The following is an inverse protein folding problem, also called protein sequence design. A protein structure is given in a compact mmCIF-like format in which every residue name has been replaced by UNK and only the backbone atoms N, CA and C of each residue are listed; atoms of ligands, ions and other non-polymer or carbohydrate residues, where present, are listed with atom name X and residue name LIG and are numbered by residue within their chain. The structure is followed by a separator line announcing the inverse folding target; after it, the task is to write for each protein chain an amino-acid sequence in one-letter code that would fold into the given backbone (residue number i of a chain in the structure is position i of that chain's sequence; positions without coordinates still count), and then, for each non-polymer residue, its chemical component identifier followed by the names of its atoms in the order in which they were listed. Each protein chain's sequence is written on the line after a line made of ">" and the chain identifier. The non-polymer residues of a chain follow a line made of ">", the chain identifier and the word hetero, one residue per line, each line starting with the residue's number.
data_IF_141062110097
#
_entry.id   IF_141062110097
#
_cell.length_a   1.000
_cell.length_b   1.000
_cell.length_c   1.000
_cell.angle_alpha   90.00
_cell.angle_beta   90.00
_cell.angle_gamma   90.00
#
_symmetry.space_group_name_H-M   'P 1'
#
loop_
_entity.id
_entity.type
_entity.pdbx_description
1 polymer ?
#
# COMPACT_ATOMS: atom_id res chain seq x y z
N UNK A 1 -2.54 23.94 0.34
CA UNK A 1 -2.12 22.99 0.61
C UNK A 1 -3.82 22.75 0.99
N UNK A 2 -4.01 21.48 0.01
CA UNK A 2 -5.72 20.71 -0.02
C UNK A 2 -5.74 19.83 1.68
N UNK A 3 -6.56 20.31 2.45
CA UNK A 3 -6.75 19.39 4.14
C UNK A 3 -7.32 17.91 3.42
N UNK A 4 -6.24 17.35 3.83
CA UNK A 4 -6.53 15.98 3.74
C UNK A 4 -7.09 15.02 5.44
N UNK A 5 -8.72 15.22 5.17
CA UNK A 5 -8.80 14.81 6.97
C UNK A 5 -9.14 12.88 6.28
N UNK A 6 -8.65 12.48 7.70
CA UNK A 6 -8.83 10.70 7.49
C UNK A 6 -10.10 10.98 8.63
N UNK A 7 -10.99 10.17 8.67
CA UNK A 7 -12.05 10.05 9.42
C UNK A 7 -12.29 8.38 9.44
N UNK A 8 -12.08 8.15 10.77
CA UNK A 8 -12.30 6.88 11.40
C UNK A 8 -13.61 6.68 11.87
N UNK A 9 -14.83 5.94 11.60
CA UNK A 9 -15.95 5.77 12.22
C UNK A 9 -15.74 4.62 12.33
N UNK A 10 -15.80 4.32 14.16
CA UNK A 10 -16.46 2.88 14.65
C UNK A 10 -17.54 2.35 14.67
N UNK A 11 -18.48 1.74 13.71
CA UNK A 11 -19.79 1.63 14.24
C UNK A 11 -19.23 -0.23 14.28
N UNK A 12 -20.25 -0.81 15.41
CA UNK A 12 -20.06 -2.22 16.27
C UNK A 12 -19.44 -2.87 15.14
N UNK A 13 -19.18 -3.12 14.14
CA UNK A 13 -18.70 -4.10 12.98
C UNK A 13 -18.12 -4.02 11.80
N UNK A 14 -18.48 -3.10 11.46
CA UNK A 14 -17.04 -2.45 10.37
C UNK A 14 -16.43 -0.99 10.72
N UNK A 15 -15.66 -1.23 9.99
CA UNK A 15 -14.52 0.19 10.03
C UNK A 15 -14.92 0.84 8.53
N UNK A 16 -15.15 2.39 8.54
CA UNK A 16 -14.98 3.11 7.46
C UNK A 16 -13.73 4.05 7.72
N UNK A 17 -13.42 4.33 6.20
CA UNK A 17 -12.15 5.32 6.09
C UNK A 17 -13.03 6.15 4.86
N UNK A 18 -12.70 7.36 5.57
CA UNK A 18 -12.80 8.56 4.18
C UNK A 18 -12.10 9.04 3.80
N UNK A 19 -11.79 9.45 2.81
CA UNK A 19 -10.48 9.86 2.18
C UNK A 19 -11.26 11.32 1.65
N UNK A 20 -10.34 12.53 1.41
CA UNK A 20 -10.95 13.48 0.03
C UNK A 20 -9.22 13.50 -0.36
N UNK A 21 -9.91 12.92 -1.82
CA UNK A 21 -8.77 12.97 -2.97
C UNK A 21 -9.14 13.68 -4.00
N UNK A 22 -8.93 15.30 -4.51
CA UNK A 22 -9.06 16.01 -5.41
C UNK A 22 -10.80 16.39 -5.81
N UNK A 23 -10.52 16.66 -4.64
CA UNK A 23 -12.37 17.35 -4.01
C UNK A 23 -13.32 16.46 -3.85
N UNK A 24 -12.88 14.58 -4.36
CA UNK A 24 -13.52 13.44 -4.13
C UNK A 24 -13.65 13.10 -3.03
N UNK A 25 -14.63 12.47 -2.36
CA UNK A 25 -14.50 11.91 -1.34
C UNK A 25 -15.20 10.82 -1.55
N UNK A 26 -13.82 9.70 -0.98
CA UNK A 26 -13.64 8.46 -1.19
C UNK A 26 -14.06 7.53 0.37
N UNK A 27 -15.10 6.81 -0.20
CA UNK A 27 -14.97 6.04 1.67
C UNK A 27 -14.79 4.09 1.08
N UNK A 28 -13.99 3.41 2.21
CA UNK A 28 -13.60 2.40 2.09
C UNK A 28 -14.59 1.70 3.81
N UNK A 29 -15.20 0.93 3.17
CA UNK A 29 -15.79 -0.47 4.14
C UNK A 29 -15.11 -1.30 4.41
N UNK A 30 -14.50 -2.01 5.67
CA UNK A 30 -14.04 -2.92 6.11
C UNK A 30 -15.29 -3.98 7.57
N UNK A 31 -14.65 -5.27 7.14
CA UNK A 31 -15.71 -5.95 7.63
C UNK A 31 -14.48 -5.50 9.26
N UNK A 32 -14.91 -6.03 10.31
CA UNK A 32 -14.39 -5.89 11.57
C UNK A 32 -13.88 -7.69 11.23
N UNK A 33 -12.20 -7.64 10.97
CA UNK A 33 -11.58 -9.33 11.06
C UNK A 33 -10.88 -9.17 11.97
N UNK A 34 -10.11 -10.24 11.82
CA UNK A 34 -8.66 -10.61 12.61
C UNK A 34 -7.47 -10.17 11.99
N UNK A 35 -7.80 -9.49 10.65
CA UNK A 35 -5.99 -9.26 9.90
C UNK A 35 -5.69 -8.01 10.39
N UNK A 36 -4.74 -7.68 10.15
CA UNK A 36 -3.93 -6.61 10.95
C UNK A 36 -4.30 -5.84 10.05
N UNK A 37 -4.27 -3.99 10.35
CA UNK A 37 -4.13 -2.86 9.81
C UNK A 37 -5.09 -1.80 9.84
N UNK A 38 -5.99 -2.31 9.45
CA UNK A 38 -7.47 -1.37 8.86
C UNK A 38 -7.66 0.11 9.62
N UNK A 39 -6.86 0.15 11.24
CA UNK A 39 -7.01 1.40 11.53
C UNK A 39 -5.54 1.90 12.66
N UNK A 40 -4.88 1.12 12.33
CA UNK A 40 -3.43 0.85 12.59
C UNK A 40 -2.73 2.72 11.66
N UNK A 41 -1.89 3.34 12.64
CA UNK A 41 -0.73 4.40 12.38
C UNK A 41 -0.43 4.15 10.92
N UNK A 42 -0.07 2.83 10.45
CA UNK A 42 1.15 2.86 9.69
C UNK A 42 0.42 2.63 8.36
N UNK A 43 -0.84 2.12 8.75
CA UNK A 43 -1.75 2.37 7.24
C UNK A 43 -2.79 3.87 7.02
N UNK A 44 -2.54 4.09 7.86
CA UNK A 44 -2.94 6.07 7.58
C UNK A 44 -1.64 6.28 6.42
N UNK A 45 -0.63 6.38 6.96
CA UNK A 45 0.34 6.53 6.87
C UNK A 45 1.23 6.48 5.58
N UNK A 46 1.09 5.14 5.11
CA UNK A 46 0.61 4.62 3.62
C UNK A 46 -0.24 4.94 2.37
N UNK A 47 -0.97 5.23 2.80
CA UNK A 47 -2.26 5.85 1.99
C UNK A 47 -2.14 7.14 1.95
N UNK A 48 -1.63 8.52 2.66
CA UNK A 48 -0.91 9.42 2.54
C UNK A 48 0.43 9.28 1.56
N UNK A 49 1.07 8.58 1.47
CA UNK A 49 2.45 8.12 1.03
C UNK A 49 1.19 7.92 -0.92
N UNK A 50 0.49 7.05 -0.74
CA UNK A 50 -0.10 6.58 -2.06
C UNK A 50 -1.14 7.72 -2.72
N UNK A 51 -1.47 8.73 -1.57
CA UNK A 51 -2.33 9.54 -2.15
C UNK A 51 -1.08 10.82 -3.21
N UNK A 52 0.15 10.63 -2.45
CA UNK A 52 1.18 11.45 -3.15
C UNK A 52 1.85 11.21 -3.98
N UNK A 53 1.82 10.00 -4.20
CA UNK A 53 2.13 9.21 -5.80
C UNK A 53 1.00 9.95 -6.80
N UNK A 54 -0.18 9.31 -6.43
CA UNK A 54 -1.48 9.34 -7.11
C UNK A 54 -1.26 11.13 -7.32
N UNK A 55 -1.44 11.84 -7.19
CA UNK A 55 -1.13 13.18 -7.78
C UNK A 55 -0.10 13.81 -8.14
N UNK A 56 0.67 12.75 -8.20
CA UNK A 56 2.22 13.21 -8.72
C UNK A 56 1.80 12.65 -10.27
N UNK A 57 1.61 11.83 -10.47
CA UNK A 57 1.44 10.91 -11.81
C UNK A 57 -0.11 10.42 -12.05
N UNK A 58 -0.98 9.93 -11.50
CA UNK A 58 -2.31 9.55 -11.68
C UNK A 58 -2.31 8.24 -11.51
N UNK A 59 -3.00 7.77 -11.36
CA UNK A 59 -3.41 6.32 -11.96
C UNK A 59 -2.52 5.24 -13.08
N UNK A 60 -1.58 4.12 -12.18
CA UNK A 60 -1.03 3.31 -13.25
C UNK A 60 -1.67 1.85 -13.03
N UNK A 61 -0.87 1.41 -14.38
CA UNK A 61 -1.03 -0.14 -14.32
C UNK A 61 0.04 -0.92 -13.74
N UNK A 62 -0.64 -2.25 -13.65
CA UNK A 62 0.26 -3.47 -12.61
C UNK A 62 1.05 -2.75 -11.32
N UNK A 63 0.20 -2.75 -10.50
CA UNK A 63 0.35 -2.48 -9.40
C UNK A 63 0.53 -3.71 -8.38
N UNK A 64 1.08 -3.53 -7.47
CA UNK A 64 1.67 -5.03 -6.32
C UNK A 64 1.12 -4.74 -5.31
N UNK A 65 0.31 -4.81 -4.42
CA UNK A 65 0.05 -4.72 -2.74
C UNK A 65 0.54 -5.94 -2.28
N UNK A 66 1.76 -5.67 -1.24
CA UNK A 66 2.27 -7.36 -0.78
C UNK A 66 2.22 -7.06 0.89
N UNK A 67 1.79 -7.80 1.00
CA UNK A 67 1.15 -8.56 2.29
C UNK A 67 -0.38 -7.61 2.50
N UNK A 68 -1.45 -8.04 1.97
CA UNK A 68 -2.36 -6.95 1.04
C UNK A 68 -3.37 -7.88 2.52
N UNK A 69 -3.41 -8.34 3.61
CA UNK A 69 -3.94 -8.34 4.12
C UNK A 69 -5.73 -8.34 4.47
N UNK A 70 -5.85 -7.14 4.76
CA UNK A 70 -7.50 -7.29 4.78
C UNK A 70 -7.90 -6.61 3.50
N UNK A 71 -7.20 -5.99 2.39
CA UNK A 71 -7.38 -5.34 1.23
C UNK A 71 -7.29 -4.14 1.02
N UNK A 72 -7.10 -3.38 2.17
CA UNK A 72 -7.57 -2.21 2.27
C UNK A 72 -6.90 -1.38 1.06
N UNK A 73 -5.43 -1.49 1.22
CA UNK A 73 -4.98 -1.19 0.01
C UNK A 73 -5.06 -0.94 -1.48
N UNK A 74 -5.57 -2.66 -1.69
CA UNK A 74 -5.81 -3.16 -3.27
C UNK A 74 -7.27 -2.73 -3.37
N UNK A 75 -7.95 -2.41 -2.56
CA UNK A 75 -9.52 -1.62 -2.23
C UNK A 75 -8.90 -0.60 -2.60
N UNK A 76 -8.07 0.57 -1.85
CA UNK A 76 -8.00 1.75 -2.31
C UNK A 76 -7.66 2.17 -3.88
N UNK A 77 -6.12 1.45 -3.96
CA UNK A 77 -5.61 1.35 -5.09
C UNK A 77 -7.05 1.07 -6.52
N UNK A 78 -7.71 0.26 -6.29
CA UNK A 78 -9.30 0.46 -6.82
C UNK A 78 -10.11 1.29 -7.10
N UNK A 79 -10.64 2.13 -5.94
CA UNK A 79 -11.21 2.90 -6.32
C UNK A 79 -10.68 4.66 -6.46
N UNK A 80 -9.25 4.56 -6.72
CA UNK A 80 -8.59 5.64 -7.42
C UNK A 80 -8.39 4.75 -8.99
N UNK A 81 -8.83 3.88 -9.41
CA UNK A 81 -8.37 3.48 -10.96
C UNK A 81 -7.31 3.04 -11.34
N UNK A 82 -6.86 2.32 -10.40
CA UNK A 82 -5.14 1.78 -10.84
C UNK A 82 -5.59 0.83 -11.53
N UNK A 83 -5.54 0.15 -12.20
CA UNK A 83 -5.25 -0.98 -13.47
C UNK A 83 -4.56 -2.23 -12.88
N UNK A 84 -5.02 -3.48 -13.22
CA UNK A 84 -4.49 -4.68 -13.18
C UNK A 84 -3.72 -5.19 -11.87
N UNK A 85 -4.42 -4.91 -10.56
CA UNK A 85 -3.60 -4.78 -9.12
C UNK A 85 -3.75 -6.59 -9.17
N UNK A 86 -2.09 -6.56 -8.45
CA UNK A 86 -1.60 -8.08 -7.58
C UNK A 86 -2.13 -7.90 -6.33
N UNK A 87 -2.44 -8.69 -5.99
CA UNK A 87 -2.24 -8.70 -3.64
C UNK A 87 -1.52 -10.35 -3.74
N UNK A 88 -0.46 -10.23 -2.83
CA UNK A 88 0.12 -11.28 -2.48
C UNK A 88 -0.35 -11.20 -0.90
N UNK A 89 -0.86 -12.33 -0.46
CA UNK A 89 -1.18 -12.53 1.05
C UNK A 89 -0.50 -14.44 1.44
N UNK A 90 -0.43 -14.18 2.29
CA UNK A 90 -0.11 -16.32 2.95
C UNK A 90 -0.49 -16.59 3.36
N UNK A 91 -1.78 -15.69 4.33
CA UNK A 91 -2.83 -16.19 5.14
C UNK A 91 -3.94 -16.08 4.21
N UNK A 92 -4.71 -17.49 4.20
CA UNK A 92 -5.75 -17.41 3.52
C UNK A 92 -7.29 -16.95 4.36
N UNK A 93 -6.80 -16.98 5.18
CA UNK A 93 -8.27 -16.36 5.98
C UNK A 93 -8.13 -14.47 5.63
N UNK A 94 -6.85 -14.15 5.94
CA UNK A 94 -6.75 -13.14 5.70
C UNK A 94 -7.35 -12.64 3.64
N UNK A 95 -7.08 -13.79 3.10
CA UNK A 95 -7.58 -13.29 1.48
C UNK A 95 -8.88 -13.85 1.63
N UNK A 96 -9.77 -14.71 2.29
CA UNK A 96 -11.15 -14.60 2.49
C UNK A 96 -11.58 -13.49 3.25
N UNK A 97 -11.41 -12.50 3.96
CA UNK A 97 -11.37 -11.12 4.31
C UNK A 97 -11.56 -10.04 3.60
N UNK A 98 -10.31 -10.17 2.99
CA UNK A 98 -9.97 -9.18 1.63
C UNK A 98 -10.95 -9.25 0.21
N UNK A 99 -11.63 -10.77 0.45
CA UNK A 99 -12.55 -10.90 -0.79
C UNK A 99 -14.03 -9.91 -0.56
N UNK A 100 -14.64 -10.59 1.25
CA UNK A 100 -15.91 -9.66 1.56
C UNK A 100 -15.47 -8.21 1.52
N UNK A 101 -14.54 -7.88 1.77
CA UNK A 101 -14.52 -5.93 1.71
C UNK A 101 -14.41 -5.64 0.64
N UNK A 102 -13.91 -6.39 -0.48
CA UNK A 102 -14.56 -5.95 -1.75
C UNK A 102 -15.58 -6.07 -1.88
N UNK A 103 -16.47 -7.08 -1.81
CA UNK A 103 -17.83 -6.84 -2.20
C UNK A 103 -18.76 -5.92 -1.18
N UNK A 104 -18.54 -5.36 0.32
CA UNK A 104 -18.72 -4.19 1.13
C UNK A 104 -18.75 -3.48 0.11
N UNK A 105 -17.48 -2.85 -0.88
CA UNK A 105 -17.10 -1.91 -1.46
C UNK A 105 -17.56 -1.73 -2.46
N UNK A 106 -18.62 -2.67 -3.11
CA UNK A 106 -19.09 -2.71 -4.45
C UNK A 106 -18.03 -3.17 -5.48
N UNK A 107 -16.90 -3.38 -5.42
CA UNK A 107 -15.61 -3.80 -6.33
C UNK A 107 -16.15 -5.04 -6.77
N UNK A 108 -16.24 -5.24 -8.12
CA UNK A 108 -16.16 -6.22 -9.13
C UNK A 108 -14.65 -7.22 -9.31
N UNK A 109 -14.11 -6.22 -9.76
CA UNK A 109 -12.86 -6.36 -10.24
C UNK A 109 -11.75 -6.48 -9.19
N UNK A 110 -11.56 -7.81 -8.58
CA UNK A 110 -11.10 -8.21 -7.77
C UNK A 110 -9.26 -8.23 -7.86
N UNK A 111 -8.37 -7.75 -7.23
CA UNK A 111 -7.11 -8.04 -7.40
C UNK A 111 -6.89 -9.60 -7.80
N UNK A 112 -5.95 -9.68 -8.66
CA UNK A 112 -5.08 -11.32 -8.80
C UNK A 112 -4.09 -11.63 -7.83
N UNK A 113 -5.07 -12.31 -6.96
CA UNK A 113 -4.12 -12.68 -6.34
C UNK A 113 -2.95 -13.70 -6.11
N UNK A 114 -1.60 -13.42 -5.96
CA UNK A 114 -0.56 -14.41 -6.44
C UNK A 114 0.28 -15.08 -5.13
N UNK A 115 0.89 -15.88 -5.62
CA UNK A 115 2.25 -16.42 -4.36
C UNK A 115 3.28 -16.20 -4.09
N UNK A 116 4.08 -15.60 -5.56
CA UNK A 116 4.94 -15.08 -5.97
C UNK A 116 5.35 -14.07 -6.62
N UNK A 117 5.22 -12.78 -5.46
CA UNK A 117 5.07 -11.47 -6.25
C UNK A 117 6.14 -11.23 -6.87
N UNK A 118 7.51 -11.55 -6.69
CA UNK A 118 8.97 -11.58 -7.52
C UNK A 118 9.13 -12.28 -8.50
N UNK A 119 8.10 -12.70 -9.25
CA UNK A 119 8.54 -13.33 -10.49
C UNK A 119 8.35 -13.13 -11.51
N UNK A 120 8.33 -11.77 -11.72
CA UNK A 120 8.74 -10.88 -13.21
C UNK A 120 9.87 -9.30 -13.16
N UNK A 121 10.76 -9.46 -14.09
CA UNK A 121 11.20 -8.39 -13.70
C UNK A 121 10.73 -7.05 -14.38
N UNK A 122 10.77 -5.67 -14.37
CA UNK A 122 10.59 -4.91 -14.99
C UNK A 122 9.50 -4.86 -15.13
N UNK A 123 8.01 -4.96 -14.32
CA UNK A 123 6.77 -5.58 -14.48
C UNK A 123 5.94 -4.61 -13.32
N UNK A 124 6.26 -4.36 -12.50
CA UNK A 124 5.17 -3.51 -11.70
C UNK A 124 5.74 -1.83 -12.04
N UNK A 125 4.72 -0.79 -12.12
CA UNK A 125 4.81 0.81 -12.00
C UNK A 125 4.66 1.17 -10.64
N UNK A 126 4.25 0.38 -9.94
CA UNK A 126 3.60 0.44 -8.35
C UNK A 126 3.99 -0.58 -7.35
N UNK A 127 4.81 -0.10 -6.50
CA UNK A 127 4.43 -1.21 -5.19
C UNK A 127 4.19 -0.84 -3.83
N UNK A 128 3.27 -1.17 -3.46
CA UNK A 128 2.64 -0.78 -1.85
C UNK A 128 3.05 -2.09 -0.76
N UNK A 129 3.19 -1.68 0.04
CA UNK A 129 3.91 -2.75 1.62
C UNK A 129 3.64 -1.65 2.26
N UNK A 130 2.80 -2.65 3.27
CA UNK A 130 2.77 -2.71 4.55
C UNK A 130 2.97 -3.36 5.76
N UNK A 131 4.30 -3.57 6.09
CA UNK A 131 4.66 -5.32 6.17
C UNK A 131 6.23 -4.83 7.39
N UNK A 132 6.28 -5.49 8.18
CA UNK A 132 7.32 -5.33 9.24
C UNK A 132 8.55 -5.25 8.40
N UNK A 133 9.38 -4.52 9.70
CA UNK A 133 10.46 -3.71 8.51
C UNK A 133 11.52 -4.65 8.33
N UNK A 134 11.86 -6.21 9.12
CA UNK A 134 12.16 -6.72 8.79
C UNK A 134 12.48 -7.42 7.39
N UNK A 135 11.39 -7.78 6.64
CA UNK A 135 11.00 -7.88 5.54
C UNK A 135 11.89 -7.45 4.59
N UNK A 136 11.62 -6.08 4.51
CA UNK A 136 12.25 -4.73 3.91
C UNK A 136 13.75 -5.31 3.49
N UNK A 137 14.35 -4.63 4.11
CA UNK A 137 16.00 -5.00 3.99
C UNK A 137 16.28 -6.45 3.04
N UNK A 138 16.04 -7.43 3.52
CA UNK A 138 16.17 -8.80 2.92
C UNK A 138 15.83 -8.95 1.48
N UNK A 139 14.52 -7.81 1.41
CA UNK A 139 13.81 -8.23 -0.25
C UNK A 139 14.16 -7.04 -0.94
N UNK A 140 14.69 -5.83 -0.68
CA UNK A 140 14.75 -4.91 -1.17
C UNK A 140 15.48 -5.03 -2.71
N UNK A 141 16.47 -5.94 -3.47
CA UNK A 141 16.68 -6.12 -4.58
C UNK A 141 15.63 -6.55 -5.07
N UNK A 142 14.71 -7.74 -5.02
CA UNK A 142 13.92 -8.39 -5.48
C UNK A 142 12.56 -7.03 -5.79
N UNK A 143 12.10 -5.95 -4.67
CA UNK A 143 11.18 -4.77 -5.07
C UNK A 143 11.92 -3.92 -6.50
N UNK A 144 13.33 -3.70 -5.93
CA UNK A 144 13.93 -3.05 -7.59
C UNK A 144 13.79 -3.36 -8.88
N UNK A 145 14.20 -4.92 -8.57
CA UNK A 145 14.56 -5.45 -9.80
C UNK A 145 12.79 -5.51 -10.69
N UNK A 146 11.81 -6.03 -9.80
CA UNK A 146 10.48 -5.76 -10.08
C UNK A 146 9.78 -4.96 -10.15
N UNK A 147 10.06 -3.89 -9.83
CA UNK A 147 9.40 -2.39 -10.58
C UNK A 147 9.98 -1.97 -11.89
N UNK A 148 9.12 -1.54 -12.45
CA UNK A 148 9.93 -0.74 -13.86
C UNK A 148 10.93 0.49 -13.80
N UNK A 149 11.59 1.21 -14.63
CA UNK A 149 12.00 2.23 -15.01
C UNK A 149 10.78 3.58 -14.34
N UNK A 150 11.46 4.33 -13.18
CA UNK A 150 10.83 5.49 -12.97
C UNK A 150 9.29 4.99 -12.07
N UNK A 151 9.23 3.41 -11.92
CA UNK A 151 8.30 3.17 -11.16
C UNK A 151 8.20 3.51 -9.54
N UNK A 152 7.34 3.63 -8.93
CA UNK A 152 7.45 3.91 -7.66
C UNK A 152 7.28 2.76 -6.46
N UNK A 153 7.84 2.10 -5.51
CA UNK A 153 7.54 1.52 -3.93
C UNK A 153 7.51 2.60 -2.83
N UNK A 154 6.68 1.86 -2.41
CA UNK A 154 5.95 3.14 -1.47
C UNK A 154 6.04 1.69 0.51
N UNK A 155 6.51 1.71 0.75
CA UNK A 155 6.74 1.30 2.04
C UNK A 155 6.58 1.41 3.81
N UNK A 156 5.68 0.87 4.24
CA UNK A 156 5.08 1.18 5.66
C UNK A 156 4.96 -0.29 6.49
N UNK A 157 5.05 -0.10 8.03
CA UNK A 157 5.00 -1.05 8.68
C UNK A 157 5.87 -1.19 9.82
N UNK A 158 6.44 0.00 9.65
CA UNK A 158 8.18 -0.24 10.87
C UNK A 158 8.19 1.41 11.32
N UNK A 159 8.76 1.34 12.34
CA UNK A 159 9.43 2.47 12.98
C UNK A 159 10.54 3.29 12.34
N UNK A 160 10.61 4.78 12.72
CA UNK A 160 11.28 5.31 12.22
C UNK A 160 12.80 5.22 12.46
N UNK A 161 13.78 4.14 13.44
CA UNK A 161 14.52 3.64 13.70
C UNK A 161 15.09 2.96 12.36
N UNK A 162 14.63 2.07 11.79
CA UNK A 162 14.75 1.55 10.61
C UNK A 162 15.19 2.26 8.93
N UNK A 163 14.84 4.06 9.19
CA UNK A 163 14.52 4.64 8.24
C UNK A 163 16.16 4.91 7.48
N UNK A 164 16.81 4.93 8.60
CA UNK A 164 18.67 5.11 8.21
C UNK A 164 18.93 3.65 7.08
N UNK A 165 18.77 2.46 7.60
CA UNK A 165 18.98 1.30 7.25
C UNK A 165 18.51 0.95 5.92
N UNK A 166 17.03 1.19 5.81
CA UNK A 166 15.91 0.69 4.80
C UNK A 166 16.64 2.11 3.44
N UNK A 167 16.63 3.03 3.57
CA UNK A 167 17.05 4.55 2.55
C UNK A 167 18.49 3.80 2.20
N UNK A 168 19.46 3.74 2.91
CA UNK A 168 20.94 3.09 2.60
C UNK A 168 20.56 1.63 1.68
N UNK A 169 20.02 1.11 1.71
CA UNK A 169 19.76 -0.65 1.34
C UNK A 169 19.11 -0.25 -0.17
N UNK A 170 18.04 0.84 -0.34
CA UNK A 170 17.53 1.11 -1.46
C UNK A 170 18.49 1.64 -2.10
N UNK A 171 19.38 2.94 -2.09
CA UNK A 171 19.64 3.54 -2.61
C UNK A 171 21.07 2.78 -3.46
N UNK A 172 21.25 1.36 -2.67
CA UNK A 172 22.33 0.73 -3.08
C UNK A 172 21.90 -0.41 -3.88
N UNK A 173 20.59 -0.23 -4.53
CA UNK A 173 19.67 -0.82 -5.23
C UNK A 173 19.11 0.31 -6.09
N UNK A 174 19.37 1.17 -6.53
CA UNK A 174 19.10 2.17 -7.82
C UNK A 174 17.20 2.34 -7.41
N UNK A 175 17.31 2.52 -6.22
CA UNK A 175 15.97 3.16 -5.57
C UNK A 175 16.19 4.37 -4.71
N UNK A 176 16.00 5.86 -5.52
CA UNK A 176 16.26 6.83 -5.05
C UNK A 176 15.04 7.15 -3.84
N UNK A 177 15.57 8.20 -2.64
CA UNK A 177 14.15 8.47 -1.90
C UNK A 177 13.63 9.75 -2.48
N UNK A 178 12.28 9.08 -2.17
CA UNK A 178 11.19 10.53 -2.87
C UNK A 178 10.71 11.32 -1.83
N UNK A 179 10.31 10.84 -0.67
CA UNK A 179 9.16 11.39 0.29
C UNK A 179 9.42 10.79 1.69
N UNK A 180 8.60 10.65 2.50
CA UNK A 180 8.33 10.37 4.06
C UNK A 180 7.12 10.82 4.29
N UNK A 181 6.70 9.79 5.53
CA UNK A 181 5.39 10.69 6.27
C UNK A 181 5.62 9.94 7.64
N UNK A 182 5.48 10.68 8.92
CA UNK A 182 6.01 9.98 10.08
C UNK A 182 4.42 10.75 10.99
N UNK A 183 4.04 9.66 12.03
CA UNK A 183 3.22 9.54 12.91
C UNK A 183 4.13 8.72 13.79
N UNK A 184 4.99 9.27 14.79
CA UNK A 184 5.75 8.61 15.82
C UNK A 184 5.15 6.99 16.34
N UNK A 185 5.75 6.20 16.82
CA UNK A 185 7.51 6.34 16.03
C UNK A 185 7.34 5.58 14.55
N UNK A 186 6.14 5.57 14.08
CA UNK A 186 5.95 4.67 12.96
C UNK A 186 6.24 6.25 11.55
N UNK A 187 6.99 5.06 10.43
CA UNK A 187 7.22 6.15 8.97
C UNK A 187 6.64 5.19 7.50
N UNK A 188 6.43 6.04 6.71
CA UNK A 188 5.96 5.43 5.75
C UNK A 188 6.87 5.99 4.52
N UNK A 189 7.89 5.58 3.88
CA UNK A 189 8.85 5.64 3.04
C UNK A 189 8.23 5.58 1.03
N UNK A 190 8.35 6.42 0.72
CA UNK A 190 8.37 6.83 -1.08
C UNK A 190 10.00 6.35 -1.46
N UNK A 191 9.97 5.57 -2.68
CA UNK A 191 11.41 5.44 -3.69
C UNK A 191 10.74 5.45 -4.92
N UNK A 192 12.05 6.06 -5.71
CA UNK A 192 11.77 5.59 -7.35
C UNK A 192 12.61 4.95 -7.43
N UNK A 193 12.71 3.73 -8.59
CA UNK A 193 13.24 3.55 -9.56
C UNK A 193 14.07 4.05 -10.64
N UNK A 194 15.71 4.29 -10.44
CA UNK A 194 16.35 5.04 -11.42
C UNK A 194 16.02 4.44 -13.03
#
# INVERSE_FOLDING_TARGET
>A
MKNFEVYIEDRFEDISLEFLIDSKKLKIFLNKGTSFGSSHDTTVLIIEAIKYVYQKIGPVANCLDLGSGSGILSILLSKLNYLNIYACEIDLHAIDESVLNFKSNLINDYPKFIKEPFCRNDFYNLIVSNISGGYIPNNIVNFSHSLKKDGFLILSGFNSEKQIQITNVSLENNLKFVQSFHNKPWISMIFQKS
#
